data_IF_215954472126
#
_entry.id   IF_215954472126
#
_cell.length_a   1.000
_cell.length_b   1.000
_cell.length_c   1.000
_cell.angle_alpha   90.00
_cell.angle_beta   90.00
_cell.angle_gamma   90.00
#
_symmetry.space_group_name_H-M   'P 1'
#
loop_
_entity.id
_entity.type
_entity.pdbx_description
1 polymer ?
#
# COMPACT_ATOMS: atom_id res chain seq x y z
N UNK A 1 4.61 -10.11 35.81
CA UNK A 1 3.88 -8.60 35.92
C UNK A 1 3.94 -7.78 34.98
N UNK A 2 3.40 -7.86 33.93
CA UNK A 2 3.67 -6.50 32.64
C UNK A 2 3.26 -5.23 33.20
N UNK A 3 3.91 -4.70 33.66
CA UNK A 3 3.47 -2.95 34.07
C UNK A 3 2.98 -2.34 33.17
N UNK A 4 1.24 -2.02 34.13
CA UNK A 4 0.59 -1.34 33.70
C UNK A 4 0.86 0.42 32.88
N UNK A 5 1.33 0.22 31.88
CA UNK A 5 1.87 1.89 31.96
C UNK A 5 0.68 2.62 31.69
N UNK A 6 0.62 3.46 32.50
CA UNK A 6 -0.76 4.48 32.68
C UNK A 6 -1.12 5.39 31.15
N UNK A 7 -2.56 4.90 31.04
CA UNK A 7 -3.18 5.91 29.77
C UNK A 7 -2.29 7.45 29.21
N UNK A 8 -2.47 7.71 30.33
CA UNK A 8 -2.34 9.30 30.47
C UNK A 8 -0.61 9.87 30.06
N UNK A 9 0.57 8.66 30.48
CA UNK A 9 1.80 9.04 30.28
C UNK A 9 2.12 8.86 28.43
N UNK A 10 1.04 7.85 27.70
CA UNK A 10 1.46 7.19 26.76
C UNK A 10 0.48 8.94 25.47
N UNK A 11 -0.06 9.90 26.19
CA UNK A 11 -0.62 10.75 25.45
C UNK A 11 0.17 11.93 25.09
N UNK A 12 1.47 12.23 26.14
CA UNK A 12 2.04 13.45 26.36
C UNK A 12 3.77 13.02 25.34
N UNK A 13 3.60 11.78 24.64
CA UNK A 13 4.41 11.56 23.21
C UNK A 13 3.42 11.35 22.14
N UNK A 14 3.13 13.03 21.27
CA UNK A 14 2.46 12.73 20.25
C UNK A 14 3.75 11.49 19.18
N UNK A 15 5.12 11.40 18.98
CA UNK A 15 5.71 10.20 18.76
C UNK A 15 4.92 8.74 18.77
N UNK A 16 4.70 8.61 19.79
CA UNK A 16 4.16 7.29 20.53
C UNK A 16 2.80 7.00 19.98
N UNK A 17 1.92 8.05 19.94
CA UNK A 17 0.69 7.95 19.10
C UNK A 17 0.56 8.07 18.58
N UNK A 18 1.66 8.98 17.81
CA UNK A 18 1.23 8.43 15.82
C UNK A 18 2.15 7.24 15.38
N UNK A 19 3.03 6.65 16.26
CA UNK A 19 3.76 5.41 15.60
C UNK A 19 2.47 4.27 15.89
N UNK A 20 1.95 4.34 16.71
CA UNK A 20 0.96 3.56 17.45
C UNK A 20 -0.55 3.71 16.32
N UNK A 21 -0.90 4.81 15.77
CA UNK A 21 -1.66 5.51 15.13
C UNK A 21 -1.23 4.87 13.88
N UNK A 22 -0.23 4.82 13.36
CA UNK A 22 0.37 4.31 11.77
C UNK A 22 0.46 2.29 12.01
N UNK A 23 0.07 1.70 13.55
CA UNK A 23 0.38 0.17 13.37
C UNK A 23 -1.43 -0.02 13.38
N UNK A 24 -2.46 0.82 13.67
CA UNK A 24 -3.62 0.60 13.32
C UNK A 24 -4.24 0.77 11.63
N UNK A 25 -3.45 1.80 10.80
CA UNK A 25 -3.49 1.57 9.75
C UNK A 25 -3.07 0.04 8.65
N UNK A 26 -3.82 -0.08 7.57
CA UNK A 26 -4.05 -0.96 7.13
C UNK A 26 -2.30 -1.61 6.45
N UNK A 27 -1.58 -0.50 6.17
CA UNK A 27 -0.35 -0.71 5.69
C UNK A 27 0.30 -1.01 7.05
N UNK A 28 0.22 -0.40 8.15
CA UNK A 28 1.08 -0.82 9.58
C UNK A 28 0.91 -2.16 9.65
N UNK A 29 -0.15 -2.96 9.67
CA UNK A 29 -0.65 -4.21 9.61
C UNK A 29 0.29 -5.14 8.80
N UNK A 30 0.64 -4.60 7.66
CA UNK A 30 0.80 -5.48 6.62
C UNK A 30 2.43 -5.30 6.65
N UNK A 31 3.00 -4.33 7.47
CA UNK A 31 4.59 -4.36 7.75
C UNK A 31 4.82 -5.33 9.27
N UNK A 32 3.82 -5.01 9.80
CA UNK A 32 3.92 -6.30 11.30
C UNK A 32 4.00 -7.34 10.55
N UNK A 33 3.19 -7.83 9.88
CA UNK A 33 2.72 -8.87 9.06
C UNK A 33 3.65 -9.92 8.56
N UNK A 34 4.58 -8.97 8.07
CA UNK A 34 5.93 -8.94 6.84
C UNK A 34 6.78 -9.35 8.34
N UNK A 35 7.27 -8.50 9.07
CA UNK A 35 7.86 -8.52 10.40
C UNK A 35 7.96 -10.52 11.07
N UNK A 36 6.97 -10.35 11.28
CA UNK A 36 6.50 -11.46 11.73
C UNK A 36 6.87 -13.15 10.68
N UNK A 37 6.45 -12.64 9.78
CA UNK A 37 6.90 -13.52 8.82
C UNK A 37 8.25 -13.83 9.12
N UNK A 38 8.57 -12.75 8.41
CA UNK A 38 10.99 -12.53 8.76
C UNK A 38 11.65 -13.52 9.70
N UNK A 39 10.89 -12.71 11.11
CA UNK A 39 11.16 -13.53 11.94
C UNK A 39 10.83 -15.22 12.44
N UNK A 40 9.76 -15.45 12.09
CA UNK A 40 9.42 -16.58 11.81
C UNK A 40 10.31 -17.64 10.39
N UNK A 41 10.74 -17.06 9.89
CA UNK A 41 12.04 -17.72 8.56
C UNK A 41 13.17 -18.07 9.66
N UNK A 42 13.72 -16.46 10.13
CA UNK A 42 14.81 -16.75 10.56
C UNK A 42 15.10 -17.66 11.84
N UNK A 43 13.44 -17.63 12.77
CA UNK A 43 14.05 -18.56 13.33
C UNK A 43 13.40 -19.95 13.05
N UNK A 44 13.02 -20.60 12.25
CA UNK A 44 12.88 -21.96 11.63
C UNK A 44 14.39 -22.55 10.50
N UNK A 45 15.23 -21.15 10.27
CA UNK A 45 16.62 -21.77 10.38
C UNK A 45 17.60 -21.56 10.96
N UNK A 46 17.16 -20.42 12.19
CA UNK A 46 18.15 -20.76 13.61
C UNK A 46 18.23 -22.50 13.84
N UNK A 47 16.88 -22.55 14.42
CA UNK A 47 15.94 -24.24 14.55
C UNK A 47 17.17 -24.85 13.67
N UNK A 48 16.76 -25.13 12.54
CA UNK A 48 17.30 -25.78 11.03
C UNK A 48 18.96 -25.67 11.27
N UNK A 49 20.03 -24.93 12.01
CA UNK A 49 20.82 -25.42 11.87
C UNK A 49 21.31 -25.69 13.71
N UNK A 50 20.65 -25.42 14.62
CA UNK A 50 21.00 -26.40 15.83
C UNK A 50 20.49 -27.48 15.92
N UNK A 51 21.02 -29.02 16.02
CA UNK A 51 20.88 -30.19 16.21
C UNK A 51 19.67 -30.35 17.00
N UNK A 52 18.87 -29.53 17.12
CA UNK A 52 17.72 -29.61 18.07
C UNK A 52 16.25 -30.51 17.09
N UNK A 53 15.34 -30.86 17.96
CA UNK A 53 14.25 -31.69 17.56
C UNK A 53 14.12 -30.92 16.01
N UNK A 54 13.42 -31.71 14.83
CA UNK A 54 12.98 -31.40 13.41
C UNK A 54 11.80 -30.67 13.93
N UNK A 55 10.79 -31.39 14.42
CA UNK A 55 9.28 -30.89 15.00
C UNK A 55 9.13 -29.31 14.92
N UNK A 56 10.08 -28.42 15.85
CA UNK A 56 9.93 -27.32 16.55
C UNK A 56 9.67 -26.70 14.77
N UNK A 57 11.34 -26.72 13.82
CA UNK A 57 11.49 -26.24 12.38
C UNK A 57 10.02 -25.87 12.10
N UNK A 58 9.44 -27.19 11.81
CA UNK A 58 8.33 -27.33 11.06
C UNK A 58 7.13 -26.30 11.72
N UNK A 59 6.54 -26.15 13.01
CA UNK A 59 6.04 -25.39 13.40
C UNK A 59 6.21 -24.17 13.40
N UNK A 60 7.01 -23.22 12.83
CA UNK A 60 7.70 -22.15 12.23
C UNK A 60 7.91 -21.57 10.88
N UNK A 61 7.42 -23.04 10.07
CA UNK A 61 7.17 -22.72 9.10
C UNK A 61 6.19 -22.75 8.57
N UNK A 62 5.41 -23.68 9.36
CA UNK A 62 4.23 -23.54 9.12
C UNK A 62 3.02 -22.17 8.80
N UNK A 63 3.74 -21.19 10.65
CA UNK A 63 3.37 -19.61 11.29
C UNK A 63 3.79 -19.11 10.24
N UNK A 64 4.67 -18.90 9.22
CA UNK A 64 4.92 -18.09 8.34
C UNK A 64 4.37 -18.22 6.64
N UNK A 65 4.00 -19.79 6.57
CA UNK A 65 2.55 -20.08 5.58
C UNK A 65 1.31 -19.25 5.94
N UNK A 66 1.02 -19.32 7.47
CA UNK A 66 -0.33 -18.76 7.54
C UNK A 66 -0.37 -17.31 7.44
N UNK A 67 0.94 -16.62 8.32
CA UNK A 67 0.65 -15.54 7.94
C UNK A 67 0.67 -14.90 6.50
N UNK A 68 1.29 -15.74 5.46
CA UNK A 68 0.92 -15.22 4.27
C UNK A 68 -0.58 -15.28 3.82
N UNK A 69 -1.20 -16.47 4.34
CA UNK A 69 -2.30 -16.32 3.74
C UNK A 69 -3.20 -14.94 4.32
N UNK A 70 -3.06 -14.69 5.55
CA UNK A 70 -3.55 -13.85 6.51
C UNK A 70 -2.81 -12.25 5.86
N UNK A 71 -2.18 -12.66 5.34
CA UNK A 71 -1.36 -10.89 4.64
C UNK A 71 -2.56 -10.48 3.39
N UNK A 72 -3.00 -11.88 2.74
CA UNK A 72 -3.77 -11.92 1.18
C UNK A 72 -4.72 -11.04 1.79
N UNK A 73 -5.98 -11.41 2.80
CA UNK A 73 -7.22 -11.27 3.27
C UNK A 73 -6.93 -10.13 3.36
N UNK A 74 -6.06 -9.70 4.67
CA UNK A 74 -5.74 -8.04 5.05
C UNK A 74 -5.86 -7.21 4.28
N UNK A 75 -5.45 -7.63 3.09
CA UNK A 75 -5.34 -7.04 1.81
C UNK A 75 -6.65 -6.72 1.06
N UNK A 76 -7.46 -7.52 1.53
CA UNK A 76 -9.17 -7.06 1.00
C UNK A 76 -10.01 -5.95 1.55
N UNK A 77 -10.38 -5.41 0.88
CA UNK A 77 -11.06 -3.93 1.15
C UNK A 77 -9.90 -2.79 0.84
N UNK A 78 -9.01 -3.04 0.55
CA UNK A 78 -8.16 -2.26 0.27
C UNK A 78 -8.71 -1.35 -0.98
N UNK A 79 -9.39 -2.05 -1.88
CA UNK A 79 -9.51 -1.78 -3.17
C UNK A 79 -10.65 -0.56 -3.31
N UNK A 80 -11.55 -0.68 -1.53
CA UNK A 80 -12.63 0.31 -1.91
C UNK A 80 -12.08 1.98 -1.42
N UNK A 81 -10.85 2.04 -0.81
CA UNK A 81 -10.37 3.37 -0.68
C UNK A 81 -9.63 3.58 -1.95
N UNK A 82 -9.19 2.95 -2.70
CA UNK A 82 -8.78 3.19 -4.01
C UNK A 82 -9.67 3.95 -5.28
N UNK A 83 -10.95 3.23 -4.92
CA UNK A 83 -12.37 3.62 -5.51
C UNK A 83 -12.66 5.12 -4.95
N UNK A 84 -12.33 5.26 -3.39
CA UNK A 84 -12.35 6.37 -3.04
C UNK A 84 -11.99 7.56 -3.58
N UNK A 85 -10.94 7.41 -3.32
CA UNK A 85 -9.25 8.14 -4.01
C UNK A 85 -9.67 8.67 -5.33
N UNK A 86 -10.18 7.68 -6.13
CA UNK A 86 -10.46 7.88 -7.61
C UNK A 86 -11.83 8.60 -7.43
N UNK A 87 -12.79 8.47 -6.99
CA UNK A 87 -14.24 9.64 -7.12
C UNK A 87 -13.41 10.97 -6.52
N UNK A 88 -12.83 10.95 -5.09
CA UNK A 88 -12.10 12.69 -4.72
C UNK A 88 -11.46 12.79 -5.54
N UNK A 89 -10.36 12.23 -6.40
CA UNK A 89 -9.91 12.80 -7.77
C UNK A 89 -10.55 13.68 -8.66
N UNK A 90 -12.05 12.62 -8.96
CA UNK A 90 -12.86 13.19 -9.77
C UNK A 90 -13.53 14.64 -9.68
N UNK A 91 -13.58 14.35 -8.11
CA UNK A 91 -14.26 15.83 -7.84
C UNK A 91 -13.52 16.81 -7.31
N UNK A 92 -12.15 16.64 -7.73
CA UNK A 92 -11.44 18.05 -7.44
C UNK A 92 -11.55 19.30 -8.62
N UNK A 93 -12.23 20.35 -8.63
CA UNK A 93 -12.59 21.04 -9.32
C UNK A 93 -10.82 21.93 -9.63
N UNK A 94 -10.33 21.86 -8.62
CA UNK A 94 -9.17 23.00 -9.09
C UNK A 94 -7.57 22.33 -9.69
N UNK A 95 -7.75 21.19 -10.61
CA UNK A 95 -6.70 21.07 -11.04
C UNK A 95 -6.88 21.05 -12.58
N UNK A 96 -5.51 21.02 -13.41
CA UNK A 96 -5.60 20.98 -14.72
C UNK A 96 -6.26 19.57 -15.13
N UNK A 97 -7.40 19.63 -16.26
CA UNK A 97 -8.00 18.25 -16.68
C UNK A 97 -7.90 17.43 -16.82
N UNK A 98 -6.37 17.40 -17.66
CA UNK A 98 -5.62 16.46 -17.93
C UNK A 98 -4.77 15.54 -17.04
N UNK A 99 -4.47 16.39 -15.75
CA UNK A 99 -4.30 15.84 -14.59
C UNK A 99 -4.70 14.30 -13.90
N UNK A 100 -6.00 15.13 -14.03
CA UNK A 100 -7.12 15.08 -13.13
C UNK A 100 -8.00 13.18 -13.80
N UNK A 101 -7.92 13.43 -14.96
CA UNK A 101 -8.26 12.28 -15.60
C UNK A 101 -7.31 11.05 -15.59
N UNK A 102 -5.84 11.17 -16.47
CA UNK A 102 -4.78 10.54 -15.89
C UNK A 102 -4.28 10.23 -14.29
N UNK A 103 -4.40 10.96 -13.63
CA UNK A 103 -4.53 10.32 -11.75
C UNK A 103 -5.87 9.72 -11.58
N UNK A 104 -7.13 9.87 -11.96
CA UNK A 104 -8.59 9.42 -11.79
C UNK A 104 -8.43 7.65 -12.34
N UNK A 105 -6.92 7.42 -13.72
CA UNK A 105 -7.38 6.38 -14.53
C UNK A 105 -6.20 5.80 -13.94
N UNK A 106 -5.49 6.29 -12.92
CA UNK A 106 -4.80 5.75 -11.98
C UNK A 106 -4.91 4.96 -11.14
N UNK A 107 -6.15 5.36 -9.92
CA UNK A 107 -6.39 4.80 -8.90
C UNK A 107 -7.53 4.33 -9.19
N UNK A 108 -8.18 4.29 -10.62
CA UNK A 108 -9.18 3.33 -10.53
C UNK A 108 -8.66 2.35 -11.57
N UNK A 109 -7.27 2.04 -12.30
CA UNK A 109 -7.15 0.86 -12.61
C UNK A 109 -6.60 0.12 -11.62
N UNK A 110 -5.69 1.02 -10.32
CA UNK A 110 -5.15 -0.17 -9.14
C UNK A 110 -6.55 -0.56 -8.61
N UNK A 111 -7.63 0.32 -8.41
CA UNK A 111 -9.01 -0.14 -7.41
C UNK A 111 -9.32 -1.72 -8.53
N UNK A 112 -9.75 -1.39 -9.61
CA UNK A 112 -9.96 -2.92 -10.53
C UNK A 112 -8.60 -3.63 -10.90
N UNK A 113 -7.38 -3.64 -10.94
CA UNK A 113 -6.34 -4.88 -10.26
C UNK A 113 -6.79 -5.15 -8.79
N UNK A 114 -6.88 -4.35 -7.79
CA UNK A 114 -7.16 -4.55 -6.74
C UNK A 114 -8.73 -6.04 -6.44
N UNK A 115 -9.51 -5.32 -6.89
CA UNK A 115 -10.82 -5.86 -7.26
C UNK A 115 -10.60 -7.93 -7.80
N UNK A 116 -9.92 -7.62 -8.71
CA UNK A 116 -9.18 -8.77 -9.19
C UNK A 116 -8.43 -9.67 -8.28
N UNK A 117 -7.34 -8.68 -7.59
CA UNK A 117 -6.54 -9.74 -6.60
C UNK A 117 -7.69 -10.07 -5.24
N UNK A 118 -8.26 -9.65 -5.16
CA UNK A 118 -9.82 -9.99 -4.21
C UNK A 118 -10.28 -11.15 -4.88
N UNK A 119 -10.71 -11.51 -5.76
CA UNK A 119 -11.47 -12.36 -6.49
C UNK A 119 -10.69 -13.81 -6.29
N UNK A 120 -9.38 -13.15 -6.85
CA UNK A 120 -8.49 -14.77 -6.43
C UNK A 120 -8.15 -15.11 -5.26
N UNK A 121 -7.96 -14.27 -4.14
CA UNK A 121 -7.84 -14.40 -2.91
C UNK A 121 -9.03 -15.31 -2.15
N UNK A 122 -10.24 -14.89 -2.85
CA UNK A 122 -11.52 -15.34 -2.09
C UNK A 122 -11.62 -17.19 -3.03
N UNK A 123 -11.03 -17.09 -4.07
CA UNK A 123 -10.91 -18.87 -4.29
C UNK A 123 -9.91 -19.65 -3.74
N UNK A 124 -8.62 -18.90 -3.25
CA UNK A 124 -7.97 -19.59 -2.19
C UNK A 124 -8.75 -19.74 -0.82
N UNK A 125 -9.79 -19.42 -0.58
CA UNK A 125 -10.46 -19.65 0.84
C UNK A 125 -11.68 -21.33 -0.03
N UNK A 126 -11.74 -21.39 -0.91
CA UNK A 126 -12.39 -22.08 -1.35
C UNK A 126 -14.10 -21.38 -0.93
N UNK A 127 -14.55 -20.07 -1.30
CA UNK A 127 -15.81 -19.62 -1.08
C UNK A 127 -16.27 -19.13 -2.27
N UNK A 128 -15.42 -19.08 -3.50
CA UNK A 128 -15.86 -19.14 -4.79
C UNK A 128 -14.86 -19.54 -5.51
N UNK A 129 -15.38 -20.38 -6.90
CA UNK A 129 -14.00 -21.13 -7.40
C UNK A 129 -14.72 -20.42 -8.45
N UNK A 130 -13.67 -19.51 -9.46
CA UNK A 130 -13.16 -19.18 -10.25
C UNK A 130 -12.86 -20.22 -11.50
N UNK A 131 -13.65 -19.82 -12.39
CA UNK A 131 -13.52 -21.21 -13.93
C UNK A 131 -12.42 -20.79 -13.92
N UNK A 132 -11.58 -19.43 -14.21
CA UNK A 132 -9.94 -19.54 -14.24
C UNK A 132 -9.37 -18.76 -13.79
N UNK A 133 -8.77 -18.82 -12.98
CA UNK A 133 -7.78 -18.07 -11.95
C UNK A 133 -6.75 -17.53 -12.92
N UNK A 134 -6.31 -17.90 -13.80
CA UNK A 134 -5.08 -17.53 -14.73
C UNK A 134 -5.66 -16.13 -15.82
N UNK A 135 -6.67 -16.55 -16.34
CA UNK A 135 -7.46 -15.47 -17.04
C UNK A 135 -7.74 -14.25 -15.84
N UNK A 136 -7.96 -14.41 -15.03
CA UNK A 136 -8.01 -13.71 -13.93
C UNK A 136 -6.94 -12.86 -13.57
N UNK A 137 -5.83 -13.18 -13.55
CA UNK A 137 -4.78 -12.56 -13.16
C UNK A 137 -3.98 -11.80 -14.33
N UNK A 138 -4.50 -12.66 -15.71
CA UNK A 138 -3.89 -11.43 -16.78
C UNK A 138 -4.75 -10.36 -16.97
N UNK A 139 -6.15 -10.46 -16.44
CA UNK A 139 -6.95 -9.26 -16.46
C UNK A 139 -6.45 -8.29 -15.58
N UNK A 140 -6.37 -8.95 -14.42
CA UNK A 140 -5.46 -7.98 -13.55
C UNK A 140 -4.09 -7.56 -14.14
N UNK A 141 -3.70 -7.89 -14.64
CA UNK A 141 -1.54 -7.52 -14.94
C UNK A 141 -2.17 -6.13 -16.16
N UNK A 142 -3.57 -6.50 -16.98
CA UNK A 142 -3.63 -5.16 -17.53
C UNK A 142 -4.08 -4.18 -17.00
N UNK A 143 -4.95 -4.30 -15.95
CA UNK A 143 -5.48 -3.38 -15.93
C UNK A 143 -3.88 -2.10 -15.02
N UNK A 144 -3.33 -3.00 -13.95
CA UNK A 144 -2.12 -2.57 -13.58
C UNK A 144 -1.48 -1.88 -14.09
N UNK A 145 -0.95 -2.51 -15.40
CA UNK A 145 -0.02 -2.04 -16.63
C UNK A 145 -0.66 -0.79 -17.13
N UNK A 146 -2.13 0.03 -17.58
CA UNK A 146 -2.84 0.77 -17.88
C UNK A 146 -2.71 1.87 -16.69
N UNK A 147 -2.71 1.17 -15.15
CA UNK A 147 -2.79 2.27 -14.38
C UNK A 147 -1.13 2.79 -14.30
N UNK A 148 -0.17 2.07 -14.27
CA UNK A 148 1.57 2.56 -14.11
C UNK A 148 1.23 3.83 -15.64
N UNK A 149 0.84 3.39 -16.94
CA UNK A 149 0.97 4.02 -17.93
C UNK A 149 0.37 5.52 -17.51
N UNK A 150 -0.40 5.23 -16.50
CA UNK A 150 -1.82 6.56 -16.15
C UNK A 150 -0.48 7.42 -15.17
N UNK A 151 -0.33 6.73 -14.96
CA UNK A 151 0.91 7.83 -13.12
C UNK A 151 2.12 7.75 -14.22
N UNK A 152 2.77 7.43 -14.35
CA UNK A 152 4.04 7.75 -14.99
C UNK A 152 3.73 9.13 -15.90
N UNK A 153 2.24 9.22 -17.40
CA UNK A 153 1.99 10.69 -17.87
C UNK A 153 1.46 11.22 -17.06
N UNK A 154 1.04 11.28 -15.94
CA UNK A 154 0.62 12.18 -14.78
C UNK A 154 1.76 12.78 -14.20
N UNK A 155 2.82 12.46 -13.57
CA UNK A 155 4.32 12.21 -12.96
C UNK A 155 5.08 13.26 -13.70
N UNK A 156 5.10 12.96 -15.00
CA UNK A 156 6.04 13.47 -16.03
C UNK A 156 5.23 15.16 -16.62
N UNK A 157 4.21 15.01 -16.84
CA UNK A 157 3.04 16.15 -16.57
C UNK A 157 3.14 17.24 -15.46
N UNK A 158 3.27 16.81 -14.09
CA UNK A 158 3.29 17.22 -12.86
C UNK A 158 4.79 17.91 -12.74
N UNK A 159 5.56 16.83 -13.15
CA UNK A 159 7.22 17.60 -13.05
C UNK A 159 7.15 19.05 -13.97
N UNK A 160 7.09 19.03 -15.32
CA UNK A 160 7.06 19.65 -16.17
C UNK A 160 6.48 20.81 -15.61
N UNK A 161 4.92 21.45 -15.23
CA UNK A 161 4.34 22.04 -14.67
C UNK A 161 5.28 22.63 -13.52
N UNK A 162 5.71 22.03 -12.41
CA UNK A 162 6.40 22.64 -11.54
C UNK A 162 7.79 23.12 -11.72
N UNK A 163 8.85 22.87 -13.12
CA UNK A 163 9.15 23.19 -13.29
C UNK A 163 9.34 24.56 -13.80
N UNK A 164 8.03 24.90 -14.94
CA UNK A 164 7.44 26.09 -15.00
C UNK A 164 7.00 26.75 -14.37
N UNK A 165 6.62 26.39 -12.87
CA UNK A 165 6.31 27.29 -11.74
C UNK A 165 7.23 27.84 -11.26
N UNK A 166 8.77 27.11 -11.47
CA UNK A 166 9.81 27.62 -9.98
C UNK A 166 10.49 28.62 -11.12
N UNK A 167 10.06 28.68 -12.46
CA UNK A 167 11.05 30.01 -13.56
C UNK A 167 9.97 30.70 -13.63
N UNK A 168 8.69 31.00 -13.21
CA UNK A 168 7.94 32.18 -13.10
C UNK A 168 8.08 32.35 -11.56
N UNK A 169 8.49 31.69 -10.65
CA UNK A 169 8.64 32.45 -9.51
C UNK A 169 10.09 33.23 -9.45
N UNK A 170 11.34 32.42 -10.19
CA UNK A 170 12.84 33.12 -10.25
C UNK A 170 12.68 34.73 -10.96
N UNK A 171 11.38 34.19 -12.29
CA UNK A 171 11.27 35.77 -13.21
C UNK A 171 10.49 37.19 -12.03
N UNK A 172 9.90 36.44 -11.39
CA UNK A 172 8.77 37.37 -10.24
C UNK A 172 9.92 37.50 -9.03
N UNK A 173 10.80 36.67 -8.32
CA UNK A 173 11.47 38.04 -7.53
C UNK A 173 12.67 38.52 -8.46
N UNK A 174 13.07 38.33 -9.64
CA UNK A 174 14.36 38.97 -10.01
C UNK A 174 13.45 40.43 -10.56
N UNK A 175 11.41 40.76 -10.85
CA UNK A 175 11.07 41.74 -10.96
C UNK A 175 11.12 42.25 -9.79
N UNK A 176 10.68 41.77 -8.82
CA UNK A 176 10.52 42.56 -7.49
C UNK A 176 11.55 43.16 -6.66
N UNK A 177 12.66 42.84 -6.90
CA UNK A 177 14.60 43.32 -6.64
C UNK A 177 14.60 44.10 -7.36
N UNK A 178 13.73 44.55 -8.47
CA UNK A 178 14.18 45.62 -9.29
C UNK A 178 13.40 46.77 -9.49
N UNK A 179 12.28 46.71 -8.72
CA UNK A 179 11.40 47.61 -8.64
C UNK A 179 11.50 48.61 -6.89
N UNK A 180 12.22 47.57 -5.95
CA UNK A 180 12.68 48.18 -4.58
C UNK A 180 13.84 48.91 -4.90
#
# INVERSE_FOLDING_TARGET
MVAAIPSDALIHLPAIANHLQCLITSIGRDRLLRLTQFCACFYAWVLSKSKLAPGDSITWKLLSERTVHVRRMSRLGRNIQFFDRAIRRFMAKNECSFIRYTSLGHHLGLAVFLSWDALVALDTLAIYRLKSVKNAQRAAARSWLAAILCNIIAQVYKLSDLQHQEQRDEENDQRNHLTM
#
